data_IF_849785826270
#
_entry.id   IF_849785826270
#
_cell.length_a   1.000
_cell.length_b   1.000
_cell.length_c   1.000
_cell.angle_alpha   90.00
_cell.angle_beta   90.00
_cell.angle_gamma   90.00
#
_symmetry.space_group_name_H-M   'P 1'
#
loop_
_entity.id
_entity.type
_entity.pdbx_description
1 polymer ?
#
# COMPACT_ATOMS: atom_id res chain seq x y z
N UNK A 1 -3.80 8.59 2.35
CA UNK A 1 -3.77 6.93 3.31
C UNK A 1 -3.85 5.70 2.33
N UNK A 2 -3.00 4.78 2.29
CA UNK A 2 -3.80 3.64 1.67
C UNK A 2 -4.44 2.61 2.84
N UNK A 3 -4.88 3.09 3.16
CA UNK A 3 -6.18 2.09 4.41
C UNK A 3 -7.51 1.78 3.65
N UNK A 4 -7.61 1.79 2.84
CA UNK A 4 -8.54 0.95 1.96
C UNK A 4 -8.29 0.24 1.26
N UNK A 5 -6.98 0.58 0.26
CA UNK A 5 -6.01 -0.61 -0.48
C UNK A 5 -5.24 -1.75 0.76
N UNK A 6 -5.06 -1.34 1.84
CA UNK A 6 -4.53 -2.29 2.72
C UNK A 6 -5.88 -3.25 3.15
N UNK A 7 -7.46 -2.73 3.48
CA UNK A 7 -7.98 -3.37 3.25
C UNK A 7 -8.91 -4.28 2.53
N UNK A 8 -9.09 -4.12 1.08
CA UNK A 8 -9.00 -4.60 0.35
C UNK A 8 -8.41 -6.07 0.13
N UNK A 9 -6.56 -5.98 0.00
CA UNK A 9 -5.81 -6.50 -0.26
C UNK A 9 -6.06 -7.57 0.82
N UNK A 10 -6.21 -7.36 2.05
CA UNK A 10 -6.66 -8.07 3.14
C UNK A 10 -7.51 -9.05 3.01
N UNK A 11 -8.73 -8.24 2.70
CA UNK A 11 -10.32 -8.82 2.55
C UNK A 11 -10.09 -9.91 0.83
N UNK A 12 -9.25 -9.90 0.27
CA UNK A 12 -8.50 -10.69 -1.10
C UNK A 12 -7.67 -11.82 -0.67
N UNK A 13 -7.56 -12.01 0.48
CA UNK A 13 -6.82 -13.33 1.13
C UNK A 13 -5.29 -13.02 0.71
N UNK A 14 -4.66 -11.67 0.37
CA UNK A 14 -3.21 -11.20 0.22
C UNK A 14 -2.49 -11.25 1.62
N UNK A 15 -1.22 -11.66 1.64
CA UNK A 15 -0.22 -11.65 2.81
C UNK A 15 0.26 -10.58 2.88
N UNK A 16 -0.39 -9.25 3.80
CA UNK A 16 -0.12 -7.97 3.91
C UNK A 16 1.06 -7.75 5.05
N UNK A 17 1.90 -7.28 4.92
CA UNK A 17 2.72 -6.94 5.36
C UNK A 17 2.78 -5.17 5.97
N UNK A 18 2.84 -4.66 6.86
CA UNK A 18 2.95 -2.87 7.18
C UNK A 18 4.52 -3.17 8.01
N UNK A 19 4.95 -2.01 7.27
CA UNK A 19 6.01 -1.77 7.83
C UNK A 19 5.80 -0.01 8.21
N UNK A 20 6.41 0.35 9.59
CA UNK A 20 5.85 1.63 10.42
C UNK A 20 6.69 2.34 10.73
N UNK A 21 7.28 3.44 10.63
CA UNK A 21 8.33 4.57 11.51
C UNK A 21 8.32 4.27 12.76
N UNK A 22 7.14 4.34 13.32
CA UNK A 22 6.62 4.64 14.49
C UNK A 22 5.63 3.58 14.33
N UNK A 23 5.68 2.10 15.65
CA UNK A 23 4.78 1.22 15.64
C UNK A 23 3.69 1.59 16.83
N UNK A 24 2.93 2.82 15.98
CA UNK A 24 2.09 3.02 17.00
C UNK A 24 0.94 2.48 17.26
N UNK A 25 -0.91 3.18 17.17
CA UNK A 25 -1.74 2.20 17.85
C UNK A 25 -1.99 1.16 16.69
N UNK A 26 -1.97 0.21 17.30
CA UNK A 26 -2.19 -1.24 16.35
C UNK A 26 -3.36 -1.18 16.08
N UNK A 27 -4.51 -0.61 16.90
CA UNK A 27 -5.67 -0.59 16.94
C UNK A 27 -6.39 -0.63 15.47
N UNK A 28 -5.58 0.95 14.73
CA UNK A 28 -5.72 1.12 13.66
C UNK A 28 -5.53 0.25 12.46
N UNK A 29 -4.65 -0.38 12.42
CA UNK A 29 -4.13 -1.90 11.24
C UNK A 29 -5.39 -3.15 11.42
N UNK A 30 -5.48 -3.30 13.18
CA UNK A 30 -5.93 -4.04 12.99
C UNK A 30 -7.70 -4.03 12.52
N UNK A 31 -8.11 -2.62 12.42
CA UNK A 31 -9.20 -2.33 11.84
C UNK A 31 -9.60 -2.94 10.73
N UNK A 32 -7.90 -2.63 9.60
CA UNK A 32 -7.88 -3.17 8.35
C UNK A 32 -7.43 -4.27 8.04
N UNK A 33 -7.55 -5.48 9.25
CA UNK A 33 -7.64 -6.81 9.28
C UNK A 33 -5.73 -7.08 9.33
N UNK A 34 -4.95 -6.41 9.48
CA UNK A 34 -3.72 -6.12 9.87
C UNK A 34 -3.35 -6.43 11.18
N UNK A 35 -2.96 -7.72 12.33
CA UNK A 35 -2.93 -7.46 13.72
C UNK A 35 -1.74 -7.23 14.24
N UNK A 36 -0.92 -7.23 13.26
CA UNK A 36 0.47 -6.63 13.43
C UNK A 36 1.13 -5.80 12.83
N UNK A 37 1.93 -4.92 12.74
CA UNK A 37 3.47 -4.26 12.00
C UNK A 37 4.66 -4.78 12.53
N UNK A 38 5.76 -3.91 11.82
CA UNK A 38 6.94 -4.20 11.80
C UNK A 38 7.36 -2.70 11.79
N UNK A 39 9.06 -2.90 12.65
CA UNK A 39 9.48 -1.27 12.29
C UNK A 39 9.97 -1.47 10.62
N UNK A 40 9.95 -0.25 10.27
CA UNK A 40 10.45 0.09 9.17
C UNK A 40 11.64 -0.12 9.19
N UNK A 41 12.39 -0.35 10.23
CA UNK A 41 14.25 -0.76 10.18
C UNK A 41 14.55 -2.07 9.78
N UNK A 42 12.99 -2.94 10.24
CA UNK A 42 13.25 -4.27 9.87
C UNK A 42 13.11 -4.82 8.66
N UNK A 43 12.51 -3.82 7.60
CA UNK A 43 12.45 -3.82 6.24
C UNK A 43 13.01 -4.45 5.36
N UNK A 44 12.65 -5.78 4.78
CA UNK A 44 13.80 -6.56 3.90
C UNK A 44 12.57 -7.45 3.09
N UNK A 45 12.46 -7.45 1.91
CA UNK A 45 12.10 -8.41 1.06
C UNK A 45 12.58 -10.17 1.37
N UNK A 46 11.86 -10.87 1.75
CA UNK A 46 12.15 -12.46 1.57
C UNK A 46 12.37 -12.94 -0.16
N UNK A 47 12.43 -14.22 0.51
CA UNK A 47 12.84 -15.14 -0.54
C UNK A 47 12.27 -15.13 -1.69
N UNK A 48 10.49 -15.22 -1.16
CA UNK A 48 9.59 -14.37 -2.11
C UNK A 48 9.42 -13.43 -2.40
N UNK A 49 8.99 -13.12 -3.90
CA UNK A 49 9.03 -11.71 -4.76
C UNK A 49 7.70 -11.32 -3.90
N UNK A 50 7.18 -10.20 -3.50
CA UNK A 50 6.07 -9.41 -3.12
C UNK A 50 5.12 -9.19 -4.74
N UNK A 51 4.16 -9.78 -4.33
CA UNK A 51 3.16 -9.31 -5.69
C UNK A 51 3.12 -7.82 -6.05
N UNK A 52 3.38 -6.75 -4.62
CA UNK A 52 2.93 -5.30 -4.27
C UNK A 52 4.38 -5.17 -3.78
N UNK A 53 4.41 -3.59 -3.61
CA UNK A 53 5.35 -3.09 -2.96
C UNK A 53 4.53 -1.51 -2.56
N UNK A 54 4.19 -0.73 -1.73
CA UNK A 54 3.67 0.51 -1.49
C UNK A 54 3.96 1.00 0.05
N UNK A 55 4.96 2.37 -0.30
CA UNK A 55 5.17 3.24 0.27
C UNK A 55 4.47 4.52 0.32
N UNK A 56 5.17 5.25 1.31
CA UNK A 56 4.43 6.74 1.90
C UNK A 56 5.81 7.24 1.12
N UNK A 57 5.36 8.97 0.47
CA UNK A 57 6.31 9.70 -0.55
C UNK A 57 7.15 10.26 0.55
N UNK A 58 7.36 10.56 1.86
CA UNK A 58 8.07 11.25 2.82
C UNK A 58 8.82 9.49 3.06
N UNK A 59 8.60 8.59 2.93
CA UNK A 59 9.25 7.64 3.52
C UNK A 59 10.41 7.20 2.31
N UNK A 60 9.88 6.79 0.97
CA UNK A 60 10.48 6.59 0.10
C UNK A 60 11.54 7.89 -0.08
N UNK A 61 10.92 9.04 -0.30
CA UNK A 61 12.16 10.13 -0.56
C UNK A 61 13.44 9.68 0.99
N UNK A 62 13.06 9.28 1.82
CA UNK A 62 14.35 9.72 3.13
C UNK A 62 14.51 8.14 3.15
N UNK A 63 14.06 7.26 2.70
CA UNK A 63 14.79 5.32 2.60
C UNK A 63 15.84 4.98 1.32
N UNK A 64 16.92 5.51 1.64
CA UNK A 64 17.47 4.63 0.53
C UNK A 64 17.81 3.62 0.00
N UNK A 65 17.45 2.16 0.94
CA UNK A 65 17.26 1.06 1.08
C UNK A 65 15.78 0.69 0.02
N UNK A 66 14.97 1.28 0.83
CA UNK A 66 13.61 1.52 -0.14
C UNK A 66 13.93 1.54 -1.50
N UNK A 67 14.30 3.13 -2.16
CA UNK A 67 14.92 2.89 -3.53
C UNK A 67 15.56 1.87 -4.24
N UNK A 68 16.38 1.52 -3.68
CA UNK A 68 16.98 0.55 -4.08
C UNK A 68 16.41 -0.69 -4.39
N UNK A 69 15.39 -1.25 -3.31
CA UNK A 69 14.56 -2.48 -3.35
C UNK A 69 13.96 -2.10 -4.72
N UNK A 70 12.54 -1.05 -4.40
CA UNK A 70 12.20 -0.22 -6.23
C UNK A 70 12.97 -0.76 -7.17
N UNK A 71 14.00 0.02 -7.45
CA UNK A 71 14.86 0.19 -8.82
C UNK A 71 15.10 -1.27 -9.17
N UNK A 72 15.26 -2.22 -8.07
CA UNK A 72 15.93 -3.56 -8.65
C UNK A 72 14.65 -4.64 -8.73
N UNK A 73 13.54 -4.54 -8.05
CA UNK A 73 12.77 -5.40 -8.41
C UNK A 73 11.58 -5.08 -9.96
N UNK A 74 11.49 -3.57 -9.78
CA UNK A 74 11.21 -2.97 -11.15
C UNK A 74 11.70 -2.95 -12.32
N UNK A 75 12.89 -3.06 -12.68
CA UNK A 75 13.79 -3.74 -13.52
C UNK A 75 14.15 -5.20 -13.94
N UNK A 76 13.05 -5.79 -13.11
CA UNK A 76 12.89 -7.47 -13.10
C UNK A 76 11.54 -7.45 -13.29
N UNK A 77 10.40 -6.54 -13.16
CA UNK A 77 9.17 -6.94 -13.20
C UNK A 77 8.79 -7.86 -12.50
N UNK A 78 8.97 -7.85 -11.29
CA UNK A 78 9.08 -9.09 -10.31
C UNK A 78 7.91 -8.49 -8.69
N UNK A 79 7.34 -7.21 -9.12
CA UNK A 79 6.56 -6.66 -8.10
C UNK A 79 6.31 -5.55 -9.03
N UNK A 80 4.74 -5.12 -8.38
CA UNK A 80 4.07 -3.55 -8.73
C UNK A 80 4.63 -2.46 -7.62
N UNK A 81 4.69 -1.22 -7.72
CA UNK A 81 5.11 -0.28 -7.15
C UNK A 81 4.14 0.84 -7.05
N UNK A 82 3.94 1.42 -5.99
CA UNK A 82 3.14 2.41 -5.73
C UNK A 82 3.87 3.29 -4.55
N UNK A 83 3.46 4.39 -4.56
CA UNK A 83 3.99 5.53 -3.79
C UNK A 83 2.40 6.20 -3.47
N UNK A 84 2.10 6.70 -2.49
CA UNK A 84 0.88 7.55 -1.85
C UNK A 84 1.35 8.67 -1.11
N UNK A 85 0.29 9.67 -1.18
CA UNK A 85 1.20 11.09 -0.69
C UNK A 85 2.13 11.78 -0.90
N UNK A 86 2.10 11.22 -2.78
CA UNK A 86 2.69 12.75 -3.69
C UNK A 86 1.90 13.57 -3.92
N UNK A 87 2.40 14.87 -4.14
CA UNK A 87 2.25 16.01 -4.81
C UNK A 87 1.71 15.40 -6.30
N UNK A 88 0.43 15.95 -7.00
CA UNK A 88 0.38 15.53 -8.60
C UNK A 88 1.63 15.67 -9.41
N UNK A 89 2.86 16.33 -8.83
CA UNK A 89 3.82 16.45 -9.90
C UNK A 89 5.12 15.79 -8.79
N UNK A 90 4.93 14.88 -7.68
CA UNK A 90 6.22 14.82 -6.92
C UNK A 90 7.06 13.38 -7.93
N UNK A 91 6.48 13.00 -8.91
CA UNK A 91 7.12 11.99 -9.57
C UNK A 91 6.97 11.66 -10.90
N UNK A 92 7.40 12.85 -11.52
CA UNK A 92 7.16 12.53 -13.03
C UNK A 92 8.58 11.36 -13.38
N UNK A 93 8.56 10.56 -13.29
CA UNK A 93 9.71 9.03 -13.47
C UNK A 93 8.83 8.97 -14.66
N UNK A 94 9.51 8.64 -15.87
CA UNK A 94 9.69 7.50 -16.63
C UNK A 94 8.96 6.44 -16.48
N UNK A 95 8.18 5.71 -16.89
CA UNK A 95 7.29 5.08 -16.40
C UNK A 95 6.46 4.68 -15.17
N UNK A 96 6.15 5.85 -14.48
CA UNK A 96 5.45 6.24 -13.60
C UNK A 96 4.02 6.78 -14.01
N UNK A 97 2.70 6.66 -13.16
CA UNK A 97 1.45 7.02 -13.96
C UNK A 97 0.76 7.62 -12.72
N UNK A 98 -0.09 8.24 -12.05
CA UNK A 98 -1.15 8.23 -11.59
C UNK A 98 -2.16 6.66 -11.79
N UNK A 99 -2.61 6.44 -10.41
CA UNK A 99 -2.96 5.19 -10.35
C UNK A 99 -4.59 5.50 -9.21
N UNK A 100 -5.72 4.94 -9.80
CA UNK A 100 -6.52 5.33 -8.51
C UNK A 100 -7.26 3.97 -8.22
N UNK A 101 -7.08 3.52 -6.82
CA UNK A 101 -7.34 2.67 -5.99
C UNK A 101 -9.10 3.19 -5.66
N UNK A 102 -10.16 2.39 -6.60
CA UNK A 102 -11.64 2.29 -5.71
C UNK A 102 -11.53 1.60 -5.14
N UNK A 103 -12.02 2.15 -3.67
CA UNK A 103 -12.87 1.49 -2.50
C UNK A 103 -13.61 0.72 -2.40
N UNK A 104 -13.36 -0.85 -1.75
CA UNK A 104 -14.93 -1.59 -1.59
C UNK A 104 -15.44 -1.02 -1.13
N UNK A 105 -16.88 -1.32 -0.98
CA UNK A 105 -18.09 -0.63 0.04
C UNK A 105 -17.53 -1.53 1.51
N UNK A 106 -17.18 -2.20 1.36
CA UNK A 106 -16.49 -2.99 3.21
C UNK A 106 -15.15 -1.96 2.91
N UNK A 107 -14.22 -1.38 2.47
CA UNK A 107 -13.15 -0.24 2.92
C UNK A 107 -13.76 0.89 3.32
N UNK A 108 -14.69 1.30 2.46
CA UNK A 108 -15.47 2.74 2.89
C UNK A 108 -16.13 2.86 4.35
N UNK A 109 -16.36 1.34 4.36
CA UNK A 109 -16.46 1.16 5.98
C UNK A 109 -16.17 1.26 6.77
N UNK A 110 -15.05 0.17 6.62
CA UNK A 110 -14.08 0.26 7.79
C UNK A 110 -13.19 1.31 7.84
N UNK A 111 -12.08 2.16 6.96
CA UNK A 111 -11.58 2.86 6.73
C UNK A 111 -11.74 3.93 7.92
N UNK A 112 -13.03 4.48 7.63
CA UNK A 112 -13.10 5.30 8.55
C UNK A 112 -12.96 5.73 10.17
N UNK A 113 -13.41 4.09 10.73
CA UNK A 113 -12.95 3.62 11.76
C UNK A 113 -11.46 3.63 12.32
N UNK A 114 -10.32 3.26 11.55
CA UNK A 114 -9.43 3.27 11.22
C UNK A 114 -8.50 4.59 11.50
N UNK A 115 -8.76 5.11 10.59
CA UNK A 115 -8.74 6.62 10.87
C UNK A 115 -9.36 6.77 12.10
N UNK A 116 -10.37 7.15 12.79
CA UNK A 116 -10.76 7.70 14.07
C UNK A 116 -9.34 6.65 15.30
N UNK A 117 -9.31 5.33 15.21
CA UNK A 117 -8.30 5.34 15.73
C UNK A 117 -7.08 5.56 15.75
N UNK A 118 -6.16 6.07 14.66
CA UNK A 118 -5.04 6.26 14.42
C UNK A 118 -5.28 8.18 14.45
N UNK A 119 -5.90 8.80 15.71
CA UNK A 119 -6.22 10.03 15.67
C UNK A 119 -6.28 10.61 14.78
N UNK A 120 -7.00 10.38 13.22
CA UNK A 120 -7.14 11.13 12.17
C UNK A 120 -8.66 11.63 11.75
N UNK A 121 -9.10 12.77 10.93
CA UNK A 121 -10.03 13.00 10.83
C UNK A 121 -10.72 12.01 9.69
N UNK A 122 -11.87 11.24 10.07
CA UNK A 122 -12.53 10.39 8.98
C UNK A 122 -12.75 10.58 7.70
N UNK A 123 -12.37 11.81 7.34
CA UNK A 123 -12.71 12.01 5.70
C UNK A 123 -12.02 10.94 4.86
N UNK A 124 -12.63 10.75 4.26
CA UNK A 124 -13.09 9.25 3.42
C UNK A 124 -13.46 9.59 2.34
N UNK A 125 -12.81 9.62 0.79
CA UNK A 125 -12.67 9.68 -0.48
C UNK A 125 -13.41 8.16 -0.94
N UNK A 126 -14.13 8.03 -2.01
CA UNK A 126 -14.30 6.65 -2.39
C UNK A 126 -12.99 6.08 -2.97
N UNK A 127 -11.99 7.29 -3.91
CA UNK A 127 -10.88 6.51 -4.53
C UNK A 127 -9.89 6.79 -3.34
N UNK A 128 -8.54 6.39 -3.69
CA UNK A 128 -7.23 6.51 -3.31
C UNK A 128 -6.03 6.54 -4.01
N UNK A 129 -5.63 7.18 -4.48
CA UNK A 129 -4.53 8.15 -5.27
C UNK A 129 -3.35 7.63 -5.09
N UNK A 130 -2.37 6.71 -6.27
CA UNK A 130 -1.02 6.85 -6.14
C UNK A 130 -0.59 7.05 -7.22
N UNK A 131 0.95 6.95 -6.72
CA UNK A 131 1.50 7.11 -8.51
C UNK A 131 2.20 6.19 -8.19
N UNK A 132 2.23 5.10 -9.56
CA UNK A 132 2.44 3.51 -9.59
C UNK A 132 3.05 3.33 -11.13
N UNK A 133 3.46 1.99 -11.21
CA UNK A 133 3.71 1.48 -12.56
C UNK A 133 2.27 1.28 -13.14
N UNK A 134 1.75 1.69 -14.70
CA UNK A 134 0.97 1.55 -15.19
C UNK A 134 -0.02 0.22 -14.81
N UNK A 135 0.79 -1.14 -14.43
CA UNK A 135 0.53 -2.53 -13.67
C UNK A 135 -0.33 -2.01 -12.31
N UNK A 136 -0.48 -1.21 -11.49
CA UNK A 136 -0.42 -1.46 -9.97
C UNK A 136 -2.31 -1.18 -10.24
N UNK A 137 -2.72 -0.68 -10.81
CA UNK A 137 -4.46 -0.46 -10.88
C UNK A 137 -4.78 -1.72 -11.37
N UNK A 138 -4.51 -2.83 -11.74
CA UNK A 138 -5.25 -4.32 -12.68
C UNK A 138 -5.30 -5.31 -11.32
N UNK A 139 -4.94 -5.28 -9.96
CA UNK A 139 -4.58 -6.04 -9.10
C UNK A 139 -5.94 -6.21 -8.30
N UNK A 140 -6.80 -6.90 -9.06
CA UNK A 140 -8.19 -7.67 -9.10
C UNK A 140 -7.24 -9.12 -8.72
N UNK A 141 -7.26 -9.92 -7.40
CA UNK A 141 -7.12 -11.09 -7.39
C UNK A 141 -7.37 -12.10 -8.38
N UNK A 142 -6.51 -13.48 -8.35
CA UNK A 142 -6.62 -14.09 -9.30
C UNK A 142 -8.29 -14.33 -9.30
N UNK A 143 -9.13 -15.11 -10.13
CA UNK A 143 -10.76 -15.43 -10.24
C UNK A 143 -10.37 -17.14 -9.72
N UNK A 144 -11.15 -16.96 -8.94
CA UNK A 144 -10.99 -18.46 -8.35
C UNK A 144 -11.99 -19.14 -9.58
N UNK A 145 -10.89 -20.07 -10.02
CA UNK A 145 -11.58 -21.35 -10.89
C UNK A 145 -11.85 -22.61 -9.75
N UNK A 146 -13.23 -22.27 -9.66
CA UNK A 146 -13.92 -23.71 -9.25
C UNK A 146 -14.22 -24.75 -9.90
N UNK A 147 -12.95 -25.90 -9.93
CA UNK A 147 -13.28 -26.88 -11.26
C UNK A 147 -13.61 -28.32 -9.53
#
# INVERSE_FOLDING_TARGET
MAGGLIFDRVRAGWDVQVYLTDPGELRALAILGVPECRGLLSFSIGPGNPHAIVAAADIYAHAPRLRRVFATHARRHQAEFAIWGSDDGAYTRPGWSRVEHRLSQAARAFKPHALVAAGVSPDVTPTELFCGGSQFADGAAPLFHLG
#
